data_IF_735604758296
#
_entry.id   IF_735604758296
#
_cell.length_a   1.000
_cell.length_b   1.000
_cell.length_c   1.000
_cell.angle_alpha   90.00
_cell.angle_beta   90.00
_cell.angle_gamma   90.00
#
_symmetry.space_group_name_H-M   'P 1'
#
loop_
_entity.id
_entity.type
_entity.pdbx_description
1 polymer ?
#
# COMPACT_ATOMS: atom_id res chain seq x y z
N UNK A 1 -18.88 14.39 19.38
CA UNK A 1 -17.83 13.30 19.50
C UNK A 1 -17.73 12.54 18.13
N UNK A 2 -16.35 13.09 18.06
CA UNK A 2 -15.16 12.85 16.73
C UNK A 2 -14.03 13.44 16.60
N UNK A 3 -13.38 12.66 16.20
CA UNK A 3 -12.09 12.62 15.67
C UNK A 3 -10.97 12.96 17.20
N UNK A 4 -10.10 11.51 17.43
CA UNK A 4 -8.54 11.88 17.07
C UNK A 4 -7.99 10.47 16.47
N UNK A 5 -8.22 10.50 15.10
CA UNK A 5 -7.59 9.37 14.01
C UNK A 5 -5.71 10.05 14.13
N UNK A 6 -5.17 9.50 15.57
CA UNK A 6 -3.51 9.80 15.54
C UNK A 6 -2.91 9.29 14.28
N UNK A 7 -2.61 10.43 13.94
CA UNK A 7 -1.54 10.65 12.61
C UNK A 7 -0.39 9.31 12.57
N UNK A 8 0.17 8.47 12.22
CA UNK A 8 1.30 7.80 12.82
C UNK A 8 2.08 7.39 11.30
N UNK A 9 2.37 8.06 10.21
CA UNK A 9 3.60 8.12 9.39
C UNK A 9 4.74 9.30 8.82
N UNK A 10 5.89 9.26 9.95
CA UNK A 10 6.80 10.18 10.17
C UNK A 10 7.94 9.37 10.59
N UNK A 11 8.13 8.16 10.84
CA UNK A 11 9.16 7.59 11.30
C UNK A 11 10.24 6.93 10.35
N UNK A 12 9.88 6.24 9.39
CA UNK A 12 9.98 5.08 8.44
C UNK A 12 11.50 4.96 8.14
N UNK A 13 12.71 5.93 8.03
CA UNK A 13 13.52 5.47 7.61
C UNK A 13 15.08 5.78 8.38
N UNK A 14 14.92 6.21 9.59
CA UNK A 14 15.97 6.27 10.38
C UNK A 14 15.28 5.01 11.62
N UNK A 15 14.53 4.37 11.42
CA UNK A 15 14.39 2.82 12.74
C UNK A 15 14.76 2.07 12.55
N UNK A 16 15.32 1.80 11.06
CA UNK A 16 15.26 0.56 10.28
C UNK A 16 17.15 0.43 10.49
N UNK A 17 17.83 1.79 10.59
CA UNK A 17 19.27 2.00 10.45
C UNK A 17 20.00 1.33 12.14
N UNK A 18 20.53 0.16 11.72
CA UNK A 18 21.41 -0.60 12.41
C UNK A 18 22.49 0.59 13.62
N UNK A 19 22.43 1.01 14.67
CA UNK A 19 22.54 1.59 15.74
C UNK A 19 22.93 1.18 17.09
N UNK A 20 22.16 0.22 17.48
CA UNK A 20 22.64 -0.21 18.65
C UNK A 20 23.28 -1.70 18.98
N UNK A 21 24.69 -1.77 19.71
CA UNK A 21 25.04 -2.98 20.17
C UNK A 21 23.69 -4.02 21.06
N UNK A 22 24.17 -5.09 21.23
CA UNK A 22 23.81 -6.44 21.98
C UNK A 22 23.51 -6.12 23.41
N UNK A 23 24.37 -5.11 24.37
CA UNK A 23 23.77 -4.67 25.55
C UNK A 23 22.89 -3.87 25.33
N UNK A 24 23.31 -2.27 24.77
CA UNK A 24 22.17 -1.40 24.31
C UNK A 24 20.69 -1.98 24.48
N UNK A 25 20.83 -3.02 23.40
CA UNK A 25 20.04 -3.18 22.65
C UNK A 25 18.75 -4.29 23.87
N UNK A 26 19.78 -5.04 24.30
CA UNK A 26 19.24 -6.02 25.59
C UNK A 26 18.82 -4.85 26.56
N UNK A 27 19.47 -3.37 27.34
CA UNK A 27 18.54 -2.81 28.28
C UNK A 27 17.35 -2.45 28.10
N UNK A 28 17.49 -1.43 26.44
CA UNK A 28 16.16 -1.36 25.95
C UNK A 28 15.14 -1.62 25.33
N UNK A 29 15.33 -3.46 25.68
CA UNK A 29 14.44 -4.35 25.45
C UNK A 29 13.91 -4.65 27.18
N UNK A 30 14.34 -4.39 28.23
CA UNK A 30 14.08 -4.54 28.99
C UNK A 30 14.28 -6.12 29.46
N UNK A 31 15.28 -6.75 29.08
CA UNK A 31 15.78 -8.51 28.43
C UNK A 31 17.28 -9.01 29.21
N UNK A 32 18.05 -9.74 29.49
CA UNK A 32 18.99 -9.76 29.61
C UNK A 32 19.63 -10.20 28.52
N UNK A 33 21.11 -9.71 28.04
CA UNK A 33 21.91 -10.15 26.86
C UNK A 33 22.01 -11.26 26.57
N UNK A 34 21.92 -12.61 27.61
CA UNK A 34 21.84 -13.95 26.99
C UNK A 34 20.71 -14.35 26.25
N UNK A 35 19.57 -14.08 26.77
CA UNK A 35 17.95 -14.18 26.28
C UNK A 35 18.08 -13.48 24.59
N UNK A 36 18.46 -12.39 24.88
CA UNK A 36 18.23 -11.76 23.19
C UNK A 36 19.44 -12.29 22.04
N UNK A 37 20.41 -12.96 22.62
CA UNK A 37 21.02 -14.03 22.07
C UNK A 37 20.76 -15.31 21.57
N UNK A 38 19.44 -15.75 22.35
CA UNK A 38 19.08 -16.67 22.60
C UNK A 38 17.88 -16.46 21.27
N UNK A 39 16.99 -15.77 21.24
CA UNK A 39 16.04 -15.11 20.04
C UNK A 39 17.01 -14.96 18.72
N UNK A 40 17.99 -14.26 18.65
CA UNK A 40 18.58 -13.81 17.39
C UNK A 40 19.29 -15.35 16.89
N UNK A 41 19.70 -16.56 17.73
CA UNK A 41 19.86 -17.39 17.39
C UNK A 41 18.61 -18.27 16.44
N UNK A 42 17.08 -18.26 17.31
CA UNK A 42 16.15 -18.95 17.25
C UNK A 42 15.60 -17.63 15.65
N UNK A 43 16.08 -16.90 15.18
CA UNK A 43 15.47 -16.26 13.87
C UNK A 43 14.70 -15.34 13.93
N UNK A 44 14.33 -15.19 15.37
CA UNK A 44 13.70 -14.05 15.85
C UNK A 44 13.51 -12.46 15.78
N UNK A 45 14.91 -12.04 15.79
CA UNK A 45 15.69 -11.50 14.80
C UNK A 45 16.79 -11.12 14.10
N UNK A 46 16.88 -10.62 12.99
CA UNK A 46 18.08 -10.56 12.09
C UNK A 46 18.93 -9.43 12.65
N UNK A 47 19.83 -9.27 13.01
CA UNK A 47 20.54 -7.95 13.14
C UNK A 47 21.59 -7.85 12.24
N UNK A 48 21.80 -6.71 11.86
CA UNK A 48 22.64 -6.45 11.07
C UNK A 48 24.34 -6.67 11.36
N UNK A 49 24.89 -7.54 10.62
CA UNK A 49 26.54 -7.23 11.02
C UNK A 49 27.18 -6.16 10.22
N UNK A 50 28.04 -5.82 11.60
CA UNK A 50 29.63 -4.73 10.87
C UNK A 50 30.19 -5.63 10.08
N UNK A 51 31.25 -4.51 9.67
CA UNK A 51 32.40 -5.15 8.93
C UNK A 51 33.33 -6.15 9.95
N UNK A 52 33.58 -5.57 11.76
CA UNK A 52 33.87 -6.67 12.21
C UNK A 52 33.07 -7.59 13.09
N UNK A 53 32.33 -8.01 12.48
CA UNK A 53 31.06 -9.31 12.98
C UNK A 53 30.81 -9.17 14.32
N UNK A 54 30.51 -7.61 14.53
CA UNK A 54 29.42 -7.24 15.59
C UNK A 54 27.79 -6.96 15.07
N UNK A 55 27.02 -7.53 15.74
CA UNK A 55 25.72 -7.28 15.86
C UNK A 55 25.16 -5.97 16.32
N UNK A 56 24.65 -5.25 15.60
CA UNK A 56 24.38 -3.70 14.92
C UNK A 56 22.12 -4.25 15.05
N UNK A 57 21.34 -3.73 16.14
CA UNK A 57 19.91 -3.97 15.96
C UNK A 57 19.72 -2.13 15.81
N UNK A 58 18.57 -2.37 14.96
CA UNK A 58 17.97 -0.75 14.61
C UNK A 58 16.68 -1.03 15.96
N UNK A 59 16.27 0.42 15.87
CA UNK A 59 15.10 0.98 17.00
C UNK A 59 14.11 -0.04 16.59
N UNK A 60 13.63 -0.20 15.40
CA UNK A 60 12.63 -1.65 15.18
C UNK A 60 12.74 -2.97 15.71
N UNK A 61 14.42 -3.18 15.68
CA UNK A 61 14.38 -4.43 16.19
C UNK A 61 14.53 -4.57 17.76
N UNK A 62 14.77 -3.51 18.58
CA UNK A 62 14.25 -3.34 19.71
C UNK A 62 12.68 -3.12 20.08
N UNK A 63 11.90 -2.56 18.97
CA UNK A 63 10.55 -2.62 19.31
C UNK A 63 9.80 -4.03 18.84
N UNK A 64 10.14 -4.92 17.80
CA UNK A 64 10.11 -6.16 18.19
C UNK A 64 10.30 -7.20 19.16
N UNK A 65 11.73 -6.96 20.00
CA UNK A 65 12.31 -7.57 20.84
C UNK A 65 11.57 -7.43 22.35
N UNK A 66 10.61 -5.92 22.43
CA UNK A 66 9.93 -5.88 23.63
C UNK A 66 8.54 -6.79 23.02
N UNK A 67 8.17 -6.56 21.72
CA UNK A 67 6.40 -7.09 21.98
C UNK A 67 7.16 -8.62 21.88
N UNK A 68 7.94 -9.35 21.47
CA UNK A 68 8.26 -11.24 21.46
C UNK A 68 8.45 -11.01 23.35
N UNK A 69 8.71 -10.35 24.19
CA UNK A 69 8.84 -10.51 25.62
C UNK A 69 7.37 -10.11 26.05
N UNK A 70 6.81 -9.44 25.59
CA UNK A 70 5.20 -9.61 25.74
C UNK A 70 4.52 -10.87 25.72
N UNK A 71 4.63 -10.91 24.63
CA UNK A 71 3.67 -12.70 24.14
C UNK A 71 4.48 -13.43 24.76
N UNK A 72 6.21 -13.80 25.00
CA UNK A 72 6.20 -14.89 26.00
C UNK A 72 5.55 -14.34 27.27
N UNK A 73 5.90 -13.58 27.54
CA UNK A 73 5.25 -13.38 29.38
C UNK A 73 3.80 -13.78 29.47
N UNK A 74 3.09 -13.67 28.36
CA UNK A 74 1.28 -13.97 28.17
C UNK A 74 1.17 -15.60 27.40
N UNK A 75 2.45 -16.23 28.02
CA UNK A 75 2.74 -17.89 27.80
C UNK A 75 2.67 -18.50 26.23
N UNK A 76 2.82 -17.52 24.78
CA UNK A 76 2.61 -18.13 23.57
C UNK A 76 4.40 -18.56 23.40
N UNK A 77 4.76 -20.18 22.80
CA UNK A 77 5.61 -20.40 22.26
C UNK A 77 6.52 -19.53 21.40
N UNK A 78 8.04 -19.40 21.85
CA UNK A 78 8.82 -18.85 20.84
C UNK A 78 8.51 -19.09 19.75
N UNK A 79 8.27 -20.70 19.25
CA UNK A 79 7.70 -20.59 17.68
C UNK A 79 6.13 -20.13 17.20
N UNK A 80 5.51 -19.81 18.36
CA UNK A 80 4.36 -19.40 17.85
C UNK A 80 4.38 -17.57 17.54
N UNK A 81 5.36 -17.32 18.36
CA UNK A 81 5.84 -15.98 18.12
C UNK A 81 6.32 -15.56 16.78
N UNK A 82 7.14 -16.54 16.49
CA UNK A 82 7.86 -16.76 15.10
C UNK A 82 6.61 -16.63 13.85
N UNK A 83 5.80 -17.67 14.18
CA UNK A 83 4.83 -17.93 13.25
C UNK A 83 3.72 -16.41 12.86
N UNK A 84 3.85 -15.86 14.06
CA UNK A 84 2.92 -14.88 14.39
C UNK A 84 3.94 -13.37 13.43
N UNK A 85 4.90 -13.47 13.68
CA UNK A 85 5.84 -12.15 12.86
C UNK A 85 5.93 -12.68 11.34
N UNK A 86 5.90 -13.67 11.03
CA UNK A 86 5.75 -13.97 9.38
C UNK A 86 5.21 -13.63 9.01
N UNK A 87 4.02 -14.03 9.51
CA UNK A 87 2.34 -13.81 9.09
C UNK A 87 1.99 -12.23 9.17
N UNK A 88 2.52 -11.17 9.92
CA UNK A 88 2.44 -10.20 10.14
C UNK A 88 3.05 -9.61 8.68
N UNK A 89 4.32 -10.21 8.66
CA UNK A 89 5.63 -9.65 7.55
C UNK A 89 4.63 -10.07 6.25
N UNK A 90 4.11 -11.05 6.21
CA UNK A 90 3.10 -11.88 4.46
C UNK A 90 2.09 -10.73 4.46
N UNK A 91 1.42 -10.39 6.01
CA UNK A 91 -0.14 -9.22 6.07
C UNK A 91 0.40 -8.07 5.09
N UNK A 92 1.67 -7.30 5.62
CA UNK A 92 2.36 -6.21 5.01
C UNK A 92 2.32 -5.93 3.77
N UNK A 93 3.26 -7.45 3.35
CA UNK A 93 3.77 -7.17 1.82
C UNK A 93 2.44 -7.95 0.78
N UNK A 94 1.21 -8.58 1.32
CA UNK A 94 0.37 -8.33 0.49
C UNK A 94 -0.48 -7.26 0.61
N UNK A 95 -0.76 -6.11 1.69
CA UNK A 95 -1.49 -5.21 1.82
C UNK A 95 -0.61 -4.11 0.76
N UNK A 96 1.01 -3.89 0.78
CA UNK A 96 1.29 -3.27 0.11
C UNK A 96 1.07 -3.58 -1.51
N UNK A 97 1.25 -4.96 -2.10
CA UNK A 97 0.97 -5.55 -3.25
C UNK A 97 -0.33 -4.73 -3.54
N UNK A 98 -1.64 -4.99 -2.58
CA UNK A 98 -2.97 -4.38 -2.84
C UNK A 98 -3.08 -2.77 -3.07
N UNK A 99 -1.99 -2.43 -2.72
CA UNK A 99 -2.21 -0.64 -2.67
C UNK A 99 -1.42 -1.01 -3.80
N UNK A 100 -0.70 -1.47 -4.70
CA UNK A 100 0.04 -0.95 -5.66
C UNK A 100 -0.82 -1.47 -6.92
N UNK A 101 -0.97 -2.27 -6.74
CA UNK A 101 -2.70 -2.98 -7.87
C UNK A 101 -3.55 -2.32 -8.05
N UNK A 102 -4.16 -1.62 -6.99
CA UNK A 102 -5.13 -0.48 -6.94
C UNK A 102 -4.75 0.57 -7.81
N UNK A 103 -3.53 1.22 -7.49
CA UNK A 103 -3.08 2.43 -7.90
C UNK A 103 -2.67 2.38 -9.29
N UNK A 104 -2.61 1.17 -9.63
CA UNK A 104 -2.04 0.14 -11.54
C UNK A 104 -3.47 0.18 -12.08
N UNK A 105 -4.83 0.05 -11.43
CA UNK A 105 -6.11 -0.24 -11.82
C UNK A 105 -6.37 1.08 -12.23
N UNK A 106 -6.57 2.07 -11.25
CA UNK A 106 -6.82 3.58 -11.17
C UNK A 106 -6.57 3.93 -12.19
N UNK A 107 -5.02 3.96 -12.83
CA UNK A 107 -4.18 4.65 -13.39
C UNK A 107 -4.69 3.90 -15.13
N UNK A 108 -4.90 2.91 -15.15
CA UNK A 108 -5.50 2.16 -16.35
C UNK A 108 -6.63 2.69 -16.65
N UNK A 109 -7.74 2.60 -15.56
CA UNK A 109 -9.43 3.17 -16.30
C UNK A 109 -8.89 4.26 -16.39
N UNK A 110 -8.33 5.40 -15.92
CA UNK A 110 -7.90 6.69 -15.91
C UNK A 110 -7.47 6.58 -17.61
N UNK A 111 -6.33 6.06 -17.90
CA UNK A 111 -6.22 6.30 -19.39
C UNK A 111 -7.64 6.01 -20.55
N UNK A 112 -7.78 4.86 -20.29
CA UNK A 112 -9.21 4.41 -21.14
C UNK A 112 -10.15 5.43 -21.08
N UNK A 113 -10.28 6.19 -19.77
CA UNK A 113 -11.18 7.20 -20.03
C UNK A 113 -10.92 8.49 -20.60
N UNK A 114 -9.57 8.72 -20.64
CA UNK A 114 -9.13 9.74 -21.34
C UNK A 114 -9.46 9.66 -23.18
N UNK A 115 -9.41 8.24 -23.40
CA UNK A 115 -9.08 7.53 -24.56
C UNK A 115 -10.72 7.56 -25.26
N UNK A 116 -11.39 7.67 -24.35
CA UNK A 116 -12.82 7.09 -24.55
C UNK A 116 -13.45 8.50 -25.65
N UNK A 117 -13.24 8.33 -27.05
CA UNK A 117 -14.22 8.84 -27.60
C UNK A 117 -15.08 7.90 -27.91
N UNK A 118 -16.74 8.55 -28.27
CA UNK A 118 -17.68 7.71 -28.65
C UNK A 118 -17.52 8.14 -30.44
N UNK A 119 -18.33 7.50 -31.29
CA UNK A 119 -18.20 7.72 -32.51
C UNK A 119 -20.01 8.17 -33.03
N UNK A 120 -19.89 9.39 -33.20
CA UNK A 120 -20.85 9.67 -34.25
C UNK A 120 -21.00 9.65 -35.47
N UNK A 121 -22.39 8.80 -35.92
CA UNK A 121 -22.65 8.84 -37.65
C UNK A 121 -23.72 10.13 -37.94
N UNK A 122 -22.88 10.67 -39.12
CA UNK A 122 -23.57 12.15 -39.52
C UNK A 122 -24.48 11.50 -40.34
N UNK A 123 -25.65 12.40 -40.66
CA UNK A 123 -26.55 12.21 -41.71
C UNK A 123 -26.40 11.81 -43.10
N UNK A 124 -25.19 11.70 -43.36
CA UNK A 124 -24.28 11.89 -44.86
C UNK A 124 -23.40 10.54 -44.53
N UNK A 125 -23.58 10.01 -43.58
CA UNK A 125 -22.82 8.63 -43.14
C UNK A 125 -20.91 8.81 -42.41
N UNK A 126 -20.91 10.18 -42.54
CA UNK A 126 -19.22 10.27 -41.95
C UNK A 126 -19.43 10.34 -40.82
N UNK A 127 -18.51 9.38 -40.45
CA UNK A 127 -18.24 8.80 -38.52
C UNK A 127 -16.92 10.20 -38.17
N UNK A 128 -17.74 11.01 -37.11
CA UNK A 128 -17.08 11.79 -36.64
C UNK A 128 -16.81 11.61 -34.97
N UNK A 129 -15.40 11.54 -34.47
CA UNK A 129 -15.07 11.45 -33.12
C UNK A 129 -15.84 12.88 -32.51
N UNK A 130 -16.66 12.12 -30.96
CA UNK A 130 -17.47 12.90 -30.14
C UNK A 130 -16.47 12.66 -28.98
N UNK A 131 -16.47 13.62 -28.06
CA UNK A 131 -16.33 12.96 -26.53
C UNK A 131 -18.10 12.69 -26.04
N UNK A 132 -17.72 11.77 -25.24
CA UNK A 132 -18.96 12.11 -24.54
C UNK A 132 -20.05 12.87 -23.48
N UNK A 133 -20.91 12.93 -24.10
CA UNK A 133 -21.97 14.10 -23.32
C UNK A 133 -22.03 14.93 -24.70
N UNK A 134 -21.12 14.99 -25.95
CA UNK A 134 -21.02 16.42 -27.03
C UNK A 134 -22.64 15.46 -27.53
N UNK A 135 -22.98 16.98 -27.95
CA UNK A 135 -23.82 16.39 -29.33
C UNK A 135 -23.56 17.03 -30.40
N UNK A 136 -23.56 16.16 -31.65
CA UNK A 136 -23.13 16.35 -32.74
C UNK A 136 -23.59 17.91 -33.33
N UNK A 137 -22.66 18.66 -33.89
CA UNK A 137 -22.87 19.76 -34.21
C UNK A 137 -23.86 19.88 -35.52
N UNK A 138 -24.98 20.50 -35.23
CA UNK A 138 -25.95 20.55 -36.52
C UNK A 138 -25.03 21.06 -37.48
N UNK A 139 -24.59 20.61 -38.46
CA UNK A 139 -24.98 21.11 -40.10
C UNK A 139 -25.64 22.33 -40.58
N UNK A 140 -26.13 22.96 -40.42
CA UNK A 140 -26.75 23.88 -40.81
C UNK A 140 -26.33 24.28 -42.14
N UNK A 141 -27.16 23.14 -42.58
CA UNK A 141 -26.75 22.76 -44.59
C UNK A 141 -28.75 22.27 -44.74
N UNK A 142 -29.94 22.04 -44.24
CA UNK A 142 -30.79 22.08 -45.27
C UNK A 142 -31.81 22.35 -44.38
N UNK A 143 -32.69 23.95 -44.13
CA UNK A 143 -33.70 24.22 -44.74
C UNK A 143 -35.13 23.67 -44.83
N UNK A 144 -35.11 21.85 -44.73
CA UNK A 144 -35.99 21.03 -45.00
C UNK A 144 -37.65 21.37 -44.60
N UNK A 145 -38.22 22.37 -44.99
CA UNK A 145 -39.22 22.53 -44.03
C UNK A 145 -40.39 21.89 -44.81
N UNK A 146 -40.65 21.02 -43.56
CA UNK A 146 -41.92 20.01 -43.54
C UNK A 146 -43.08 20.51 -43.40
N UNK A 147 -43.67 20.54 -44.67
CA UNK A 147 -45.20 21.37 -44.19
C UNK A 147 -45.85 20.05 -44.29
N UNK A 148 -46.26 19.50 -42.94
CA UNK A 148 -47.23 18.67 -42.39
C UNK A 148 -48.94 19.14 -42.94
N UNK A 149 -49.26 18.18 -43.32
CA UNK A 149 -51.07 18.32 -43.79
C UNK A 149 -51.83 17.10 -42.75
N UNK A 150 -52.47 17.79 -42.46
CA UNK A 150 -53.53 15.97 -41.42
C UNK A 150 -54.44 15.96 -42.69
N UNK A 151 -55.19 14.92 -43.11
CA UNK A 151 -56.19 14.63 -43.82
C UNK A 151 -56.69 13.88 -42.77
N UNK A 152 -58.07 14.48 -43.12
CA UNK A 152 -59.18 14.31 -42.15
C UNK A 152 -60.13 12.96 -42.69
#
# INVERSE_FOLDING_TARGET
MTMARRNARAGGHDDDAPVFVISVAAELAGMHAQTLRQYDRLGLVTPSRTRGGGRRYSTRDVALLREVQRLSQEGVSLAGIQRILELETQVDALQAKVAELTEALDQARAALASGSRVFAVGPMGEVVPIRPGQRPPRHASSQALVVWRPER
#
